data_IF_481458050118
#
_entry.id   IF_481458050118
#
_cell.length_a   1.000
_cell.length_b   1.000
_cell.length_c   1.000
_cell.angle_alpha   90.00
_cell.angle_beta   90.00
_cell.angle_gamma   90.00
#
_symmetry.space_group_name_H-M   'P 1'
#
loop_
_entity.id
_entity.type
_entity.pdbx_description
1 polymer ?
#
# COMPACT_ATOMS: atom_id res chain seq x y z
N UNK A 1 9.29 -13.33 7.37
CA UNK A 1 10.00 -12.65 8.14
C UNK A 1 9.63 -10.59 8.26
N UNK A 2 8.61 -10.79 7.65
CA UNK A 2 8.11 -9.35 7.51
C UNK A 2 9.10 -8.24 7.26
N UNK A 3 10.04 -8.53 6.37
CA UNK A 3 11.06 -7.49 5.85
C UNK A 3 10.75 -7.07 4.21
N UNK A 4 10.45 -5.73 4.03
CA UNK A 4 10.51 -5.21 3.11
C UNK A 4 11.74 -5.41 2.29
N UNK A 5 11.45 -5.93 1.08
CA UNK A 5 12.24 -6.35 0.18
C UNK A 5 12.74 -5.74 -1.37
N UNK A 6 11.86 -4.60 -1.55
CA UNK A 6 11.70 -3.98 -2.49
C UNK A 6 11.02 -2.35 -2.20
N UNK A 7 11.30 -1.54 -2.97
CA UNK A 7 10.62 -0.35 -3.15
C UNK A 7 10.67 0.58 -4.68
N UNK A 8 9.75 0.48 -5.46
CA UNK A 8 10.53 1.62 -6.20
C UNK A 8 9.12 2.92 -5.94
N UNK A 9 9.28 3.77 -6.45
CA UNK A 9 9.04 5.45 -6.22
C UNK A 9 9.46 6.27 -7.58
N UNK A 10 8.01 6.20 -8.43
CA UNK A 10 8.15 7.15 -9.08
C UNK A 10 7.23 8.72 -9.45
N UNK A 11 7.47 9.34 -10.13
CA UNK A 11 6.33 10.16 -10.52
C UNK A 11 6.20 10.71 -12.10
N UNK A 12 5.15 11.26 -12.74
CA UNK A 12 5.30 11.46 -14.06
C UNK A 12 5.41 10.34 -14.96
N UNK A 13 5.33 9.40 -14.84
CA UNK A 13 5.28 8.45 -15.74
C UNK A 13 3.84 7.60 -16.62
N UNK A 14 3.71 7.33 -17.47
CA UNK A 14 3.16 6.89 -18.28
C UNK A 14 2.03 5.69 -17.97
N UNK A 15 0.73 5.72 -17.84
CA UNK A 15 -0.82 4.78 -16.98
C UNK A 15 0.39 3.56 -17.40
N UNK A 16 0.42 3.20 -18.39
CA UNK A 16 1.09 1.53 -18.92
C UNK A 16 2.12 1.18 -18.71
N UNK A 17 3.08 1.94 -18.13
CA UNK A 17 4.36 1.61 -17.80
C UNK A 17 4.11 1.39 -16.13
N UNK A 18 3.47 2.64 -15.49
CA UNK A 18 2.82 2.01 -14.04
C UNK A 18 2.21 0.66 -14.04
N UNK A 19 1.49 0.58 -14.65
CA UNK A 19 0.70 -1.30 -14.62
C UNK A 19 1.59 -2.37 -15.19
N UNK A 20 2.55 -2.09 -15.95
CA UNK A 20 3.89 -3.25 -16.36
C UNK A 20 4.89 -3.34 -15.13
N UNK A 21 5.31 -2.23 -14.58
CA UNK A 21 5.96 -2.14 -13.73
C UNK A 21 5.26 -2.96 -12.46
N UNK A 22 4.25 -2.65 -11.74
CA UNK A 22 3.10 -3.00 -10.88
C UNK A 22 3.38 -5.17 -11.18
N UNK A 23 3.00 -5.39 -12.39
CA UNK A 23 3.05 -6.97 -12.68
C UNK A 23 4.54 -6.95 -12.77
N UNK A 24 4.83 -6.68 -12.96
CA UNK A 24 6.54 -7.16 -13.10
C UNK A 24 7.39 -7.01 -12.01
N UNK A 25 6.72 -6.54 -10.53
CA UNK A 25 6.99 -6.62 -9.43
C UNK A 25 6.25 -7.44 -8.43
N UNK A 26 5.00 -7.82 -8.80
CA UNK A 26 4.59 -9.20 -8.47
C UNK A 26 4.78 -10.07 -8.49
N UNK A 27 5.04 -10.33 -10.62
CA UNK A 27 5.18 -11.91 -10.94
C UNK A 27 7.17 -12.22 -9.79
N UNK A 28 7.74 -10.79 -10.44
CA UNK A 28 8.97 -11.27 -9.27
C UNK A 28 9.31 -11.95 -8.05
N UNK A 29 8.06 -11.22 -7.60
CA UNK A 29 7.76 -11.71 -5.84
C UNK A 29 7.30 -12.90 -5.61
N UNK A 30 6.82 -13.71 -6.64
CA UNK A 30 5.88 -15.24 -6.16
C UNK A 30 4.67 -14.45 -6.63
N UNK A 31 3.90 -13.82 -7.24
CA UNK A 31 3.19 -13.62 -7.87
C UNK A 31 2.13 -13.25 -6.57
N UNK A 32 2.93 -12.10 -6.18
CA UNK A 32 2.63 -11.48 -4.70
C UNK A 32 1.61 -10.85 -4.84
N UNK A 33 0.74 -11.05 -3.71
CA UNK A 33 -0.47 -10.17 -3.76
C UNK A 33 -0.74 -8.74 -3.71
N UNK A 34 -1.40 -8.39 -3.92
CA UNK A 34 -1.34 -6.69 -4.38
C UNK A 34 -2.85 -6.40 -3.71
N UNK A 35 -2.34 -4.85 -2.66
CA UNK A 35 -3.06 -3.73 -2.13
C UNK A 35 -2.97 -2.56 -2.71
N UNK A 36 -4.01 -2.28 -3.40
CA UNK A 36 -4.47 -0.96 -3.98
C UNK A 36 -5.81 -0.12 -3.25
N UNK A 37 -5.25 1.71 -3.25
CA UNK A 37 -6.15 2.17 -2.80
C UNK A 37 -7.60 2.15 -4.18
N UNK A 38 -8.37 1.83 -3.78
CA UNK A 38 -9.99 1.77 -4.42
C UNK A 38 -10.89 2.80 -4.19
N UNK A 39 -10.97 4.01 -3.82
CA UNK A 39 -11.27 4.79 -3.07
C UNK A 39 -11.97 5.68 -4.52
N UNK A 40 -11.29 5.60 -5.69
CA UNK A 40 -12.02 6.42 -6.52
C UNK A 40 -13.06 5.86 -7.81
N UNK A 41 -14.30 6.50 -8.13
CA UNK A 41 -15.22 6.22 -8.93
C UNK A 41 -14.38 5.78 -10.32
N UNK A 42 -15.30 4.11 -10.58
CA UNK A 42 -14.27 3.28 -11.78
C UNK A 42 -12.99 3.08 -11.11
N UNK A 43 -12.19 2.76 -9.88
CA UNK A 43 -11.01 2.40 -10.13
C UNK A 43 -10.00 2.24 -11.31
N UNK A 44 -9.63 2.69 -12.05
CA UNK A 44 -9.11 2.51 -13.35
C UNK A 44 -8.10 1.17 -12.92
N UNK A 45 -6.70 1.58 -12.05
CA UNK A 45 -5.80 0.91 -11.43
C UNK A 45 -6.25 -0.06 -11.35
N UNK A 46 -7.20 -0.80 -10.09
CA UNK A 46 -7.61 -1.81 -10.11
C UNK A 46 -8.19 -2.72 -10.94
N UNK A 47 -9.06 -2.22 -11.95
CA UNK A 47 -9.76 -3.06 -12.72
C UNK A 47 -8.54 -3.56 -13.64
N UNK A 48 -7.24 -2.72 -14.22
CA UNK A 48 -6.74 -2.85 -14.89
C UNK A 48 -5.85 -4.00 -14.66
N UNK A 49 -5.59 -3.76 -13.88
CA UNK A 49 -4.40 -4.80 -12.58
C UNK A 49 -5.21 -6.16 -12.51
N UNK A 50 -6.70 -6.74 -12.64
CA UNK A 50 -7.50 -7.70 -12.46
C UNK A 50 -7.55 -8.36 -13.59
N UNK A 51 -7.57 -6.95 -14.73
CA UNK A 51 -7.70 -7.38 -16.11
C UNK A 51 -6.53 -8.20 -16.58
N UNK A 52 -5.42 -7.99 -15.91
CA UNK A 52 -4.11 -8.50 -16.50
C UNK A 52 -4.04 -9.61 -15.37
N UNK A 53 -5.28 -10.17 -14.79
CA UNK A 53 -4.48 -11.48 -14.59
C UNK A 53 -3.70 -11.36 -13.04
N UNK A 54 -3.73 -10.43 -12.12
CA UNK A 54 -3.19 -10.23 -11.07
C UNK A 54 -4.05 -10.85 -9.88
N UNK A 55 -3.48 -10.78 -8.80
CA UNK A 55 -4.28 -11.47 -7.68
C UNK A 55 -4.31 -9.44 -6.77
N UNK A 56 -5.16 -9.32 -6.82
CA UNK A 56 -5.06 -7.15 -6.98
C UNK A 56 -6.23 -7.84 -5.30
N UNK A 57 -6.52 -6.94 -4.52
CA UNK A 57 -7.06 -7.05 -3.30
C UNK A 57 -7.52 -5.01 -3.09
N UNK A 58 -8.57 -4.84 -3.33
CA UNK A 58 -9.36 -2.80 -2.86
C UNK A 58 -8.89 -2.95 -1.58
N UNK A 59 -8.73 -1.63 -1.03
CA UNK A 59 -8.36 -0.89 -0.26
C UNK A 59 -9.65 0.29 -0.30
N UNK A 60 -10.59 0.54 0.41
CA UNK A 60 -11.63 1.57 0.50
C UNK A 60 -10.79 3.14 1.55
N UNK A 61 -10.65 3.90 1.70
CA UNK A 61 -9.97 4.95 2.51
C UNK A 61 -11.37 5.77 2.64
N UNK A 62 -11.54 5.77 3.93
CA UNK A 62 -12.18 6.59 5.04
C UNK A 62 -11.60 6.82 5.78
N UNK A 63 -11.93 7.94 6.74
CA UNK A 63 -11.35 8.07 7.67
C UNK A 63 -11.23 7.58 9.00
N UNK A 64 -12.16 6.39 9.14
CA UNK A 64 -12.15 5.40 9.84
C UNK A 64 -10.74 4.29 9.49
N UNK A 65 -11.02 3.80 7.96
CA UNK A 65 -10.13 2.39 7.31
C UNK A 65 -9.05 2.98 7.02
N UNK A 66 -8.75 4.26 6.91
CA UNK A 66 -7.43 4.99 6.97
C UNK A 66 -6.77 4.59 8.10
N UNK A 67 -7.17 5.46 9.21
CA UNK A 67 -7.26 5.15 10.97
C UNK A 67 -6.96 3.49 11.41
N UNK A 68 -7.68 2.70 10.87
CA UNK A 68 -7.10 1.41 11.22
C UNK A 68 -6.04 0.86 10.46
N UNK A 69 -5.59 1.29 9.30
CA UNK A 69 -4.70 0.88 8.23
C UNK A 69 -3.14 1.51 9.26
N UNK A 70 -2.90 2.96 9.55
CA UNK A 70 -2.08 2.79 10.06
C UNK A 70 -1.72 2.39 11.12
N UNK A 71 -2.41 2.15 12.17
CA UNK A 71 -2.65 1.87 13.39
C UNK A 71 -2.12 -0.01 13.02
N UNK A 72 -2.53 -0.16 12.34
CA UNK A 72 -2.03 -1.68 11.82
C UNK A 72 -0.38 -1.96 11.47
N UNK A 73 -0.08 -0.87 10.87
CA UNK A 73 1.49 -0.22 10.59
C UNK A 73 2.34 -0.22 11.88
N UNK A 74 1.58 0.77 12.81
CA UNK A 74 2.03 1.29 14.28
C UNK A 74 2.14 -0.09 14.93
N UNK A 75 1.41 -0.57 14.92
CA UNK A 75 1.41 -2.00 16.05
C UNK A 75 2.03 -3.39 15.33
N UNK A 76 2.08 -3.45 14.19
CA UNK A 76 3.68 -4.31 13.50
C UNK A 76 4.93 -3.14 13.60
N UNK A 77 5.20 -1.96 13.47
CA UNK A 77 6.51 -2.20 13.59
C UNK A 77 6.87 -1.87 15.46
N UNK A 78 5.69 -1.69 16.09
CA UNK A 78 6.52 -1.47 17.56
C UNK A 78 6.63 -3.22 18.27
N UNK A 79 6.04 -4.09 17.48
CA UNK A 79 6.05 -5.33 18.00
C UNK A 79 7.54 -5.80 16.76
N UNK A 80 8.43 -5.02 16.12
CA UNK A 80 9.78 -5.47 15.55
C UNK A 80 8.64 -6.47 14.21
N UNK A 81 7.46 -6.69 14.03
CA UNK A 81 6.77 -7.62 12.80
C UNK A 81 7.35 -7.21 11.53
N UNK A 82 7.44 -5.83 11.33
CA UNK A 82 7.97 -5.27 9.90
C UNK A 82 8.85 -4.49 9.73
N UNK A 83 10.12 -4.75 9.04
CA UNK A 83 11.46 -3.92 8.91
C UNK A 83 11.57 -3.49 7.76
N UNK A 84 11.55 -1.37 7.34
CA UNK A 84 11.41 -1.47 6.25
C UNK A 84 13.31 -1.34 5.69
N UNK A 85 13.20 -1.31 4.41
CA UNK A 85 13.98 -0.85 3.67
C UNK A 85 15.13 0.43 4.35
N UNK A 86 15.46 -0.12 4.62
CA UNK A 86 17.01 1.02 4.74
C UNK A 86 18.14 0.52 4.57
N UNK A 87 18.24 0.89 3.30
CA UNK A 87 19.49 0.88 2.40
C UNK A 87 20.13 2.15 2.03
N UNK A 88 20.91 2.39 1.47
CA UNK A 88 21.74 3.89 0.96
C UNK A 88 20.92 4.79 0.21
N UNK A 89 19.96 4.43 -0.60
CA UNK A 89 19.30 4.98 -2.00
C UNK A 89 18.09 5.86 -1.77
N UNK A 90 18.10 6.63 -2.69
CA UNK A 90 17.19 7.83 -2.13
C UNK A 90 15.70 7.58 -1.82
N UNK A 91 15.09 6.46 -2.41
CA UNK A 91 13.50 6.10 -2.23
C UNK A 91 13.41 5.58 -0.95
N UNK A 92 14.14 4.83 -0.04
CA UNK A 92 14.33 4.68 1.50
C UNK A 92 14.88 5.79 2.02
N UNK A 93 15.08 6.79 1.79
CA UNK A 93 15.40 8.44 2.45
C UNK A 93 14.18 9.35 2.42
N UNK A 94 13.23 8.99 1.53
CA UNK A 94 12.02 9.83 0.93
C UNK A 94 11.26 9.02 2.09
N UNK A 95 10.81 7.56 2.08
CA UNK A 95 10.02 6.26 2.66
C UNK A 95 10.53 6.73 4.30
N UNK A 96 11.56 6.93 4.80
CA UNK A 96 11.65 6.94 6.09
C UNK A 96 11.57 8.67 6.34
N UNK A 97 11.61 9.81 5.23
CA UNK A 97 10.95 11.32 5.87
C UNK A 97 9.80 11.18 6.17
N UNK A 98 8.72 10.50 5.00
CA UNK A 98 7.73 10.65 5.41
C UNK A 98 7.10 9.86 6.72
N UNK A 99 7.76 8.48 6.56
CA UNK A 99 7.29 8.02 8.02
C UNK A 99 7.77 8.76 9.56
N UNK A 100 8.72 9.83 9.46
CA UNK A 100 9.28 10.45 10.76
C UNK A 100 8.22 12.04 10.94
N UNK A 101 7.69 12.52 10.18
CA UNK A 101 7.00 13.96 9.69
C UNK A 101 5.60 13.31 9.56
N UNK A 102 4.93 11.82 9.49
CA UNK A 102 3.59 11.55 9.54
C UNK A 102 3.15 11.79 10.88
N UNK A 103 1.57 12.83 10.59
CA UNK A 103 1.01 12.77 12.27
C UNK A 103 -0.23 12.38 11.74
N UNK A 104 -0.63 12.72 13.05
CA UNK A 104 -2.14 12.91 13.35
C UNK A 104 -3.07 14.10 13.52
N UNK A 105 -3.95 14.41 13.17
CA UNK A 105 -5.17 15.91 13.54
C UNK A 105 -5.92 15.46 14.30
N UNK A 106 -6.35 16.29 15.10
CA UNK A 106 -7.86 16.17 15.66
C UNK A 106 -8.71 17.21 15.30
N UNK A 107 -9.58 16.70 14.78
CA UNK A 107 -10.80 17.72 14.08
C UNK A 107 -11.37 18.35 14.84
N UNK A 108 -12.26 19.14 14.46
CA UNK A 108 -13.03 20.20 15.26
C UNK A 108 -14.45 19.57 15.76
N UNK A 109 -14.84 18.17 15.00
CA UNK A 109 -15.69 17.02 15.33
C UNK A 109 -15.12 15.89 16.92
N UNK A 110 -14.13 16.06 17.10
CA UNK A 110 -12.91 14.74 18.14
C UNK A 110 -12.62 13.85 17.20
N UNK A 111 -12.61 13.91 15.84
CA UNK A 111 -12.49 12.63 14.96
C UNK A 111 -10.78 12.83 14.76
N UNK A 112 -10.04 12.15 15.01
CA UNK A 112 -8.61 11.77 14.48
C UNK A 112 -8.44 11.57 12.75
N UNK A 113 -7.87 12.47 12.47
CA UNK A 113 -7.21 11.80 10.50
C UNK A 113 -5.51 11.71 10.92
N UNK A 114 -4.96 10.52 9.97
CA UNK A 114 -3.65 10.26 10.04
C UNK A 114 -3.45 11.29 8.12
N UNK A 115 -2.31 11.73 8.43
CA UNK A 115 -1.96 12.59 7.19
C UNK A 115 -0.60 12.90 7.41
N UNK A 116 -0.10 13.33 6.08
CA UNK A 116 1.09 14.16 6.22
C UNK A 116 0.94 15.30 6.50
N UNK A 117 2.00 16.18 7.04
CA UNK A 117 1.81 18.06 7.46
C UNK A 117 1.46 18.83 6.30
N UNK A 118 0.68 19.67 6.18
CA UNK A 118 1.04 20.49 5.08
C UNK A 118 2.15 20.82 4.04
N UNK A 119 2.00 20.66 2.88
CA UNK A 119 3.09 21.07 1.58
C UNK A 119 3.95 19.07 1.40
N UNK A 120 3.80 18.47 2.29
CA UNK A 120 4.45 17.06 2.58
C UNK A 120 3.38 16.01 1.68
N UNK A 121 3.85 14.74 1.24
CA UNK A 121 3.40 13.66 0.94
C UNK A 121 3.32 12.51 1.96
N UNK A 122 2.23 11.40 1.63
CA UNK A 122 1.99 10.27 2.58
C UNK A 122 2.26 9.22 1.58
N UNK A 123 2.55 8.96 0.71
CA UNK A 123 2.54 8.11 -0.72
C UNK A 123 3.54 6.49 -0.04
N UNK A 124 4.68 6.92 0.25
CA UNK A 124 5.29 5.65 0.80
C UNK A 124 5.23 5.09 2.09
N UNK A 125 4.38 6.02 3.03
CA UNK A 125 3.77 5.76 4.44
C UNK A 125 2.27 4.71 3.87
N UNK A 126 1.39 4.95 3.24
CA UNK A 126 0.36 4.62 2.04
C UNK A 126 0.68 3.62 1.53
N UNK A 127 1.58 3.13 1.00
CA UNK A 127 2.02 2.17 0.58
C UNK A 127 2.45 0.87 1.29
N UNK A 128 3.56 1.11 2.08
CA UNK A 128 3.93 0.93 3.20
C UNK A 128 2.76 -0.17 3.71
N UNK A 129 1.83 0.96 4.48
CA UNK A 129 0.64 0.53 5.11
C UNK A 129 -0.13 -0.63 4.50
N UNK A 130 -0.42 -0.21 3.37
CA UNK A 130 -1.56 -1.18 2.50
C UNK A 130 -0.58 -2.56 2.15
N UNK A 131 1.20 -2.57 2.36
CA UNK A 131 1.65 -3.51 2.62
C UNK A 131 1.89 -4.69 3.57
N UNK A 132 1.65 -3.93 4.68
CA UNK A 132 1.87 -4.57 5.92
C UNK A 132 -0.17 -5.23 6.06
N UNK A 133 -0.82 -4.08 5.38
CA UNK A 133 -2.41 -4.75 6.23
C UNK A 133 -2.48 -5.96 5.13
N UNK A 134 -2.00 -6.72 4.02
CA UNK A 134 -1.45 -7.53 3.16
C UNK A 134 -1.05 -8.56 3.98
N UNK A 135 -0.12 -8.82 4.39
CA UNK A 135 1.03 -9.78 5.33
C UNK A 135 -0.13 -10.07 6.71
N UNK A 136 -1.03 -9.31 7.13
CA UNK A 136 -2.35 -9.58 8.46
C UNK A 136 -3.57 -10.40 7.55
N UNK A 137 -3.76 -9.46 6.94
CA UNK A 137 -5.36 -9.96 6.13
C UNK A 137 -5.22 -10.37 4.80
N UNK A 138 -4.37 -10.49 4.21
CA UNK A 138 -4.08 -11.54 2.80
C UNK A 138 -4.64 -12.81 2.70
N UNK A 139 -5.18 -13.51 1.96
CA UNK A 139 -5.52 -14.62 2.04
C UNK A 139 -4.44 -15.42 1.71
N UNK A 140 -4.31 -16.90 1.83
CA UNK A 140 -2.90 -17.63 2.02
C UNK A 140 -3.30 -17.38 0.13
N UNK A 141 -2.10 -17.79 -0.51
CA UNK A 141 -2.01 -17.80 -1.68
C UNK A 141 -2.64 -19.34 -1.99
N UNK A 142 -3.72 -18.80 -2.70
CA UNK A 142 -4.39 -20.03 -3.73
C UNK A 142 -4.42 -19.93 -4.73
N UNK A 143 -3.89 -21.17 -5.31
CA UNK A 143 -3.32 -21.49 -6.43
C UNK A 143 -4.62 -22.19 -7.13
N UNK A 144 -5.91 -21.06 -7.29
CA UNK A 144 -6.23 -21.29 -8.16
C UNK A 144 -7.98 -20.45 -7.69
N UNK A 145 -8.17 -19.01 -8.86
CA UNK A 145 -9.35 -18.46 -8.63
C UNK A 145 -10.10 -18.75 -10.34
N UNK A 146 -10.84 -19.63 -10.06
CA UNK A 146 -11.93 -19.47 -11.25
C UNK A 146 -12.32 -17.90 -11.32
N UNK A 147 -12.77 -17.48 -12.91
CA UNK A 147 -14.07 -16.31 -13.22
C UNK A 147 -15.14 -16.26 -12.88
N UNK A 148 -15.95 -17.17 -12.12
CA UNK A 148 -17.03 -17.32 -11.36
C UNK A 148 -17.20 -16.59 -9.63
N UNK A 149 -15.95 -16.38 -9.00
CA UNK A 149 -15.79 -15.49 -7.86
C UNK A 149 -16.08 -14.25 -7.51
N UNK A 150 -16.31 -13.76 -8.84
CA UNK A 150 -16.55 -11.69 -8.79
C UNK A 150 -18.17 -11.97 -8.62
N UNK A 151 -19.10 -12.63 -8.94
CA UNK A 151 -20.42 -12.51 -9.73
C UNK A 151 -21.39 -12.71 -8.00
#
# INVERSE_FOLDING_TARGET
DGNQVYLDRFKEIDWKIQRERIKFISEKYNDAQIWVDATGVGDPIFEDLVNMGLDVQPYKFTNTSKKQLIQSLMISLEQEKIRILVRDEENGKVQFNEMVIFEYEMTSSGLIRYQAPDGYHDDCVIALSLSNWGVQNGKPSFSGWSKEDWR
#
